data_IF_657162061145
#
_entry.id   IF_657162061145
#
_cell.length_a   1.000
_cell.length_b   1.000
_cell.length_c   1.000
_cell.angle_alpha   90.00
_cell.angle_beta   90.00
_cell.angle_gamma   90.00
#
_symmetry.space_group_name_H-M   'P 1'
#
loop_
_entity.id
_entity.type
_entity.pdbx_description
1 polymer ?
#
# COMPACT_ATOMS: atom_id res chain seq x y z
N UNK A 1 1.57 -11.98 13.03
CA UNK A 1 1.83 -11.45 11.31
C UNK A 1 2.50 -12.25 10.53
N UNK A 2 3.39 -12.98 10.88
CA UNK A 2 3.63 -14.31 10.66
C UNK A 2 3.42 -15.07 8.82
N UNK A 3 4.28 -14.55 8.07
CA UNK A 3 3.37 -15.49 6.85
C UNK A 3 2.79 -14.90 5.21
N UNK A 4 3.23 -13.17 5.00
CA UNK A 4 2.59 -12.77 3.92
C UNK A 4 3.87 -12.58 3.49
N UNK A 5 4.65 -12.26 2.06
CA UNK A 5 5.74 -12.69 1.51
C UNK A 5 5.80 -11.12 0.66
N UNK A 6 6.73 -10.62 0.11
CA UNK A 6 6.80 -9.31 -0.87
C UNK A 6 6.43 -9.32 -2.24
N UNK A 7 6.04 -8.75 -3.47
CA UNK A 7 5.71 -8.51 -4.64
C UNK A 7 6.71 -8.58 -5.16
N UNK A 8 7.06 -9.38 -6.67
CA UNK A 8 7.49 -8.83 -7.83
C UNK A 8 6.90 -7.60 -8.52
N UNK A 9 7.81 -7.08 -9.26
CA UNK A 9 7.52 -5.96 -10.13
C UNK A 9 6.42 -6.62 -11.54
N UNK A 10 6.77 -8.12 -11.89
CA UNK A 10 5.80 -8.62 -12.53
C UNK A 10 4.19 -8.98 -12.14
N UNK A 11 4.56 -9.43 -10.76
CA UNK A 11 3.08 -9.37 -10.06
C UNK A 11 2.46 -8.25 -9.55
N UNK A 12 3.27 -7.28 -9.23
CA UNK A 12 2.11 -6.59 -8.95
C UNK A 12 1.69 -5.62 -10.56
N UNK A 13 2.10 -5.87 -11.09
CA UNK A 13 1.57 -5.01 -12.92
C UNK A 13 0.41 -6.15 -13.56
N UNK A 14 0.73 -7.04 -13.06
CA UNK A 14 -0.43 -8.58 -13.35
C UNK A 14 -1.52 -8.11 -12.53
N UNK A 15 -1.65 -8.04 -10.92
CA UNK A 15 -2.74 -7.42 -10.06
C UNK A 15 -3.35 -6.24 -10.41
N UNK A 16 -2.68 -4.93 -10.83
CA UNK A 16 -3.08 -3.82 -11.15
C UNK A 16 -3.65 -3.71 -12.50
N UNK A 17 -3.32 -4.20 -13.44
CA UNK A 17 -4.37 -4.54 -14.64
C UNK A 17 -5.34 -5.40 -14.50
N UNK A 18 -5.62 -6.41 -13.31
CA UNK A 18 -6.80 -7.11 -13.34
C UNK A 18 -7.65 -6.08 -12.58
N UNK A 19 -7.30 -5.86 -11.64
CA UNK A 19 -8.08 -4.94 -10.56
C UNK A 19 -8.74 -3.79 -11.45
N UNK A 20 -10.15 -3.33 -10.73
CA UNK A 20 -11.49 -2.23 -10.89
C UNK A 20 -10.33 -1.10 -10.57
N UNK A 21 -10.70 -0.03 -11.50
CA UNK A 21 -9.77 1.37 -10.53
C UNK A 21 -9.82 1.40 -9.28
N UNK A 22 -11.01 1.58 -8.75
CA UNK A 22 -11.41 1.64 -6.93
C UNK A 22 -10.31 0.67 -6.31
N UNK A 23 -10.27 -0.77 -6.75
CA UNK A 23 -9.26 -1.70 -5.74
C UNK A 23 -7.86 -1.38 -6.71
N UNK A 24 -7.90 -1.36 -8.13
CA UNK A 24 -6.10 -0.65 -8.41
C UNK A 24 -5.66 0.83 -7.35
N UNK A 25 -6.42 1.94 -7.29
CA UNK A 25 -5.88 2.06 -6.26
C UNK A 25 -5.73 2.24 -4.62
N UNK A 26 -6.31 1.52 -4.07
CA UNK A 26 -6.57 0.69 -3.02
C UNK A 26 -4.58 -0.22 -3.02
N UNK A 27 -4.46 -1.03 -3.93
CA UNK A 27 -2.80 -1.63 -4.13
C UNK A 27 -1.77 -0.25 -4.42
N UNK A 28 -2.39 0.66 -5.08
CA UNK A 28 -1.57 1.42 -5.26
C UNK A 28 -0.67 2.70 -3.94
N UNK A 29 -2.00 2.82 -3.22
CA UNK A 29 -1.93 3.21 -2.26
C UNK A 29 -1.18 2.57 -0.85
N UNK A 30 -0.94 1.20 -1.09
CA UNK A 30 -0.53 0.68 -0.07
C UNK A 30 1.24 0.22 -0.45
N UNK A 31 1.51 0.08 -1.83
CA UNK A 31 2.99 0.58 -2.53
C UNK A 31 3.33 1.49 -2.22
N UNK A 32 2.84 2.43 -2.53
CA UNK A 32 3.20 4.19 -2.45
C UNK A 32 3.83 4.45 -0.99
N UNK A 33 2.77 4.60 -0.36
CA UNK A 33 2.68 5.01 0.85
C UNK A 33 3.14 3.90 2.31
N UNK A 34 3.08 2.60 2.16
CA UNK A 34 3.10 1.75 2.88
C UNK A 34 2.62 1.52 4.35
N UNK A 35 0.95 2.07 3.60
CA UNK A 35 0.12 2.20 4.82
C UNK A 35 -0.47 0.83 4.86
N UNK A 36 -0.81 0.70 6.54
CA UNK A 36 -1.69 0.26 7.02
C UNK A 36 -3.41 0.27 5.95
N UNK A 37 -4.01 -1.31 6.11
CA UNK A 37 -5.14 -1.41 5.20
C UNK A 37 -6.14 -0.16 5.90
N UNK A 38 -6.26 -0.08 7.43
CA UNK A 38 -6.75 0.53 7.89
C UNK A 38 -7.22 2.02 7.70
N UNK A 39 -5.92 2.59 7.65
CA UNK A 39 -5.18 4.01 7.60
C UNK A 39 -5.53 4.35 5.61
N UNK A 40 -5.50 3.14 4.84
CA UNK A 40 -5.39 3.11 3.46
C UNK A 40 -7.55 3.57 3.40
N UNK A 41 -8.22 2.52 3.80
CA UNK A 41 -9.73 2.37 3.79
C UNK A 41 -9.89 3.61 4.26
N UNK A 42 -9.50 4.66 5.14
CA UNK A 42 -10.11 5.75 6.05
C UNK A 42 -10.20 7.17 5.18
N UNK A 43 -9.23 6.84 3.87
CA UNK A 43 -8.66 7.88 2.77
C UNK A 43 -10.03 8.82 2.50
N UNK A 44 -10.36 10.00 1.85
CA UNK A 44 -11.44 10.73 1.12
C UNK A 44 -10.35 10.93 0.19
N UNK A 45 -11.21 11.92 -0.92
CA UNK A 45 -11.11 12.36 -1.87
C UNK A 45 -10.09 13.83 -1.56
N UNK A 46 -10.78 14.39 -0.05
CA UNK A 46 -10.18 15.60 0.14
C UNK A 46 -9.05 15.36 0.38
N UNK A 47 -8.33 13.83 0.99
CA UNK A 47 -6.92 13.85 1.33
C UNK A 47 -6.03 13.95 0.59
N UNK A 48 -6.52 13.73 -0.87
CA UNK A 48 -5.69 13.22 -2.19
C UNK A 48 -5.57 14.29 -2.63
N UNK A 49 -6.54 15.54 -2.83
CA UNK A 49 -7.10 16.50 -3.49
C UNK A 49 -5.66 17.98 -3.75
N UNK A 50 -4.66 17.30 -3.06
CA UNK A 50 -3.62 18.32 -2.69
C UNK A 50 -2.53 17.89 -3.50
N UNK A 51 -1.15 18.75 -3.05
CA UNK A 51 0.26 18.13 -3.45
C UNK A 51 0.65 17.06 -2.53
N UNK A 52 0.01 16.61 -1.34
CA UNK A 52 0.52 16.40 0.00
C UNK A 52 -0.54 15.62 0.09
N UNK A 53 -0.61 14.31 0.75
CA UNK A 53 -0.91 12.97 1.24
C UNK A 53 -0.72 13.35 2.55
N UNK A 54 -1.61 13.51 3.48
CA UNK A 54 -1.57 13.30 5.08
C UNK A 54 -1.76 12.32 5.93
N UNK A 55 -1.16 11.34 5.68
CA UNK A 55 -1.63 10.42 6.86
C UNK A 55 -1.81 10.16 8.45
N UNK A 56 -2.93 10.00 8.73
CA UNK A 56 -3.00 10.29 10.23
C UNK A 56 -3.17 8.51 11.03
N UNK A 57 -2.20 7.93 11.97
CA UNK A 57 -2.45 6.82 12.29
C UNK A 57 -3.53 7.02 13.27
N UNK A 58 -3.87 5.60 12.99
CA UNK A 58 -5.13 4.84 13.85
C UNK A 58 -4.30 3.85 15.29
N UNK A 59 -3.54 3.50 15.00
CA UNK A 59 -2.67 2.55 15.91
C UNK A 59 -1.27 2.32 15.57
N UNK A 60 -0.33 2.39 16.38
CA UNK A 60 0.96 2.54 16.76
C UNK A 60 1.98 2.44 15.83
N UNK A 61 1.88 3.15 14.50
CA UNK A 61 2.01 4.43 13.58
C UNK A 61 2.70 5.60 13.80
N UNK A 62 3.30 6.35 13.52
CA UNK A 62 3.11 8.08 13.00
C UNK A 62 2.55 8.53 12.25
N UNK A 63 2.15 9.60 12.80
CA UNK A 63 1.82 10.76 11.73
C UNK A 63 2.33 10.77 10.85
N UNK A 64 2.58 10.81 9.21
CA UNK A 64 3.31 11.70 8.32
C UNK A 64 2.50 11.71 7.10
N UNK A 65 3.36 12.89 6.37
CA UNK A 65 2.80 14.03 5.24
C UNK A 65 3.93 13.48 4.46
N UNK A 66 3.20 12.89 2.91
CA UNK A 66 4.00 12.28 1.81
C UNK A 66 3.68 13.47 -0.02
N UNK A 67 4.44 13.20 0.01
CA UNK A 67 3.90 14.21 -1.84
C UNK A 67 3.36 12.41 -2.39
N UNK A 68 2.11 13.84 -3.54
CA UNK A 68 1.79 12.89 -4.30
C UNK A 68 1.93 12.84 -5.62
N UNK A 69 2.28 11.43 -5.86
CA UNK A 69 3.16 11.43 -7.25
C UNK A 69 1.94 11.76 -8.01
N UNK A 70 2.57 12.66 -9.46
CA UNK A 70 2.00 12.82 -10.64
C UNK A 70 1.17 11.19 -11.29
N UNK A 71 1.92 9.96 -10.95
CA UNK A 71 1.27 8.66 -11.68
C UNK A 71 -0.21 8.82 -10.70
N UNK A 72 0.29 8.87 -9.20
CA UNK A 72 -1.35 7.85 -8.32
C UNK A 72 -1.84 9.14 -8.54
N UNK A 73 -1.82 10.60 -8.38
CA UNK A 73 -2.75 11.35 -9.31
C UNK A 73 -3.76 11.10 -10.02
N UNK A 74 -2.96 10.91 -11.47
CA UNK A 74 -3.94 10.44 -12.12
C UNK A 74 -4.58 9.54 -12.17
N UNK A 75 -4.36 8.20 -11.31
CA UNK A 75 -5.23 6.83 -10.78
C UNK A 75 -6.43 7.39 -9.98
N UNK A 76 -5.85 8.62 -9.32
CA UNK A 76 -7.07 9.44 -8.24
C UNK A 76 -8.02 10.08 -9.34
N UNK A 77 -8.08 10.96 -10.05
CA UNK A 77 -8.39 11.33 -11.58
C UNK A 77 -8.98 10.61 -12.12
N UNK A 78 -8.62 9.34 -12.90
CA UNK A 78 -9.79 8.39 -13.11
C UNK A 78 -10.84 7.55 -11.82
N UNK A 79 -10.32 7.45 -10.94
CA UNK A 79 -11.40 7.17 -10.05
C UNK A 79 -12.57 7.99 -9.91
N UNK A 80 -12.21 9.41 -9.77
CA UNK A 80 -13.60 10.07 -9.10
C UNK A 80 -14.01 10.25 -10.84
N UNK A 81 -13.57 10.05 -11.99
CA UNK A 81 -14.42 10.38 -13.03
C UNK A 81 -15.25 9.23 -13.30
N UNK A 82 -14.79 7.96 -12.83
CA UNK A 82 -15.50 6.39 -12.78
C UNK A 82 -16.85 6.73 -11.76
N UNK A 83 -16.71 7.44 -10.78
CA UNK A 83 -17.12 7.72 -9.49
C UNK A 83 -18.75 8.73 -9.73
N UNK A 84 -17.90 10.19 -10.70
CA UNK A 84 -19.29 10.74 -11.60
C UNK A 84 -20.36 10.26 -12.18
N UNK A 85 -19.33 9.60 -13.06
CA UNK A 85 -20.18 8.96 -14.60
C UNK A 85 -21.02 7.62 -14.03
N UNK A 86 -20.77 6.96 -12.94
CA UNK A 86 -21.71 6.18 -12.01
C UNK A 86 -22.92 7.43 -11.25
N UNK A 87 -23.11 8.36 -11.22
CA UNK A 87 -24.21 8.97 -10.83
C UNK A 87 -23.62 9.20 -9.32
N UNK A 88 -22.39 9.41 -9.15
CA UNK A 88 -21.85 9.68 -7.39
C UNK A 88 -21.55 10.84 -7.47
N UNK A 89 -21.92 11.67 -6.46
CA UNK A 89 -21.21 13.50 -6.29
C UNK A 89 -20.07 13.46 -5.33
N UNK A 90 -19.06 13.64 -5.96
CA UNK A 90 -17.77 13.44 -5.02
C UNK A 90 -17.26 14.56 -4.81
N UNK A 91 -17.56 14.50 -3.22
CA UNK A 91 -17.35 15.86 -2.49
C UNK A 91 -15.75 15.15 -1.70
N UNK A 92 -15.27 16.16 -1.33
CA UNK A 92 -14.11 16.01 -0.22
C UNK A 92 -13.75 15.00 0.87
N UNK A 93 -15.65 14.93 1.26
CA UNK A 93 -15.31 13.55 2.38
C UNK A 93 -15.66 12.22 1.79
N UNK A 94 -15.86 12.62 0.50
CA UNK A 94 -16.28 10.89 -0.06
C UNK A 94 -14.76 9.63 -0.11
N UNK A 95 -15.22 8.72 0.75
CA UNK A 95 -14.35 8.04 0.89
C UNK A 95 -13.76 7.60 -0.58
N UNK A 96 -12.23 7.47 -0.76
CA UNK A 96 -11.68 6.44 -1.95
C UNK A 96 -12.01 4.99 -2.13
N UNK A 97 -12.72 4.39 -1.58
CA UNK A 97 -12.74 3.19 -1.52
C UNK A 97 -14.06 2.75 -1.01
N UNK A 98 -15.35 3.33 -2.03
CA UNK A 98 -16.85 3.31 -1.51
C UNK A 98 -17.30 2.15 -1.53
N UNK A 99 -17.86 1.53 -0.79
CA UNK A 99 -18.80 -0.11 -0.68
C UNK A 99 -19.74 0.54 -1.64
N UNK A 100 -20.69 -0.84 -2.72
CA UNK A 100 -21.36 -0.88 -3.17
C UNK A 100 -22.52 -0.50 -1.81
N UNK A 101 -22.66 -0.91 -0.95
CA UNK A 101 -23.94 -0.24 0.32
C UNK A 101 -23.45 0.60 1.12
N UNK A 102 -24.58 1.32 1.35
CA UNK A 102 -24.90 2.56 2.43
C UNK A 102 -23.72 3.80 2.07
N UNK A 103 -24.63 5.01 2.42
CA UNK A 103 -23.97 6.19 1.51
C UNK A 103 -22.50 6.58 2.54
N UNK A 104 -22.06 6.88 1.39
CA UNK A 104 -20.14 7.02 1.46
C UNK A 104 -19.68 6.47 2.73
N UNK A 105 -19.79 5.13 2.50
CA UNK A 105 -19.17 4.30 3.12
C UNK A 105 -17.88 3.23 2.42
N UNK A 106 -16.94 3.30 3.72
CA UNK A 106 -15.97 2.45 2.63
C UNK A 106 -15.99 0.94 2.75
N UNK A 107 -15.25 0.51 1.84
CA UNK A 107 -15.30 -1.15 1.90
C UNK A 107 -14.64 -1.54 3.42
N UNK A 108 -14.79 -2.73 3.77
CA UNK A 108 -14.26 -3.41 4.90
C UNK A 108 -12.99 -4.02 4.46
N UNK A 109 -11.96 -4.11 5.69
CA UNK A 109 -10.41 -4.80 5.84
C UNK A 109 -11.11 -6.54 5.04
N UNK A 110 -11.97 -7.41 5.69
CA UNK A 110 -12.12 -7.78 5.20
C UNK A 110 -12.61 -8.18 3.31
N UNK A 111 -13.54 -7.17 2.97
CA UNK A 111 -13.66 -7.19 1.32
C UNK A 111 -12.49 -7.01 0.70
N UNK A 112 -11.52 -5.92 1.43
CA UNK A 112 -10.28 -5.94 0.53
C UNK A 112 -9.45 -7.08 0.51
N UNK A 113 -8.79 -7.94 1.61
CA UNK A 113 -8.66 -8.91 1.67
C UNK A 113 -9.54 -9.92 0.48
N UNK A 114 -10.57 -10.07 0.53
CA UNK A 114 -10.58 -11.18 -0.32
C UNK A 114 -10.75 -10.92 -1.85
N UNK A 115 -10.65 -9.38 -2.28
CA UNK A 115 -10.49 -8.90 -3.80
C UNK A 115 -9.22 -9.48 -3.67
N UNK A 116 -7.90 -9.17 -3.07
CA UNK A 116 -6.39 -9.56 -3.30
C UNK A 116 -6.05 -11.15 -3.15
N UNK A 117 -7.01 -11.84 -2.12
CA UNK A 117 -6.81 -13.45 -1.83
C UNK A 117 -7.37 -13.88 -3.84
N UNK A 118 -8.46 -13.02 -3.91
CA UNK A 118 -9.28 -13.85 -5.19
C UNK A 118 -8.29 -13.34 -6.41
N UNK A 119 -7.64 -12.00 -6.43
CA UNK A 119 -7.06 -11.69 -7.63
C UNK A 119 -5.90 -12.41 -7.98
N UNK A 120 -4.59 -12.75 -6.89
CA UNK A 120 -3.61 -13.37 -6.71
C UNK A 120 -4.15 -15.08 -7.11
N UNK A 121 -5.33 -15.56 -6.32
CA UNK A 121 -5.93 -16.89 -7.31
C UNK A 121 -6.11 -17.32 -8.75
N UNK A 122 -7.00 -16.38 -8.98
CA UNK A 122 -7.29 -15.86 -10.48
C UNK A 122 -5.85 -15.66 -11.20
N UNK A 123 -4.91 -15.16 -10.72
CA UNK A 123 -3.38 -14.67 -11.88
C UNK A 123 -2.75 -16.04 -11.11
N UNK A 124 -2.64 -16.90 -10.33
CA UNK A 124 -1.96 -18.16 -10.05
C UNK A 124 -0.66 -17.33 -9.46
N UNK A 125 -0.84 -16.75 -8.87
CA UNK A 125 0.43 -15.88 -7.57
C UNK A 125 0.19 -16.68 -6.31
N UNK A 126 1.47 -17.64 -6.43
CA UNK A 126 1.45 -18.51 -5.34
C UNK A 126 2.28 -17.66 -4.01
N UNK A 127 2.31 -18.46 -2.91
CA UNK A 127 2.18 -17.89 -1.76
C UNK A 127 1.19 -17.00 -0.87
N UNK A 128 1.55 -16.72 0.34
CA UNK A 128 0.74 -15.70 1.06
C UNK A 128 0.72 -14.19 0.51
N UNK A 129 -0.48 -13.64 -0.32
CA UNK A 129 -0.26 -12.68 -0.37
C UNK A 129 -1.64 -11.97 0.12
N UNK A 130 -1.56 -10.95 0.76
CA UNK A 130 -2.45 -9.89 1.20
C UNK A 130 -2.47 -8.56 1.32
N UNK A 131 -3.22 -8.03 2.17
CA UNK A 131 -3.40 -6.44 1.94
C UNK A 131 -1.98 -6.11 2.55
N UNK A 132 -1.55 -6.65 3.59
CA UNK A 132 -0.27 -6.29 4.27
C UNK A 132 1.16 -6.75 3.54
N UNK A 133 1.12 -7.32 2.31
CA UNK A 133 2.21 -7.93 1.50
C UNK A 133 2.37 -6.64 0.69
N UNK A 134 1.51 -5.33 0.56
CA UNK A 134 1.81 -4.52 -0.36
C UNK A 134 2.96 -3.08 0.36
N UNK A 135 2.42 -3.21 2.04
CA UNK A 135 3.04 -2.68 3.36
C UNK A 135 5.03 -3.22 2.97
N UNK A 136 4.99 -4.38 3.26
CA UNK A 136 5.79 -5.43 3.11
C UNK A 136 6.51 -5.08 1.90
N UNK A 137 6.17 -5.09 0.97
CA UNK A 137 7.31 -4.89 -0.39
C UNK A 137 7.56 -2.93 -0.67
N UNK A 138 6.82 -2.35 -0.33
CA UNK A 138 7.17 -0.49 0.14
C UNK A 138 8.60 -0.63 1.06
N UNK A 139 8.19 -1.51 2.24
CA UNK A 139 9.06 -1.10 2.99
C UNK A 139 10.71 -1.76 2.67
N UNK A 140 10.85 -2.86 2.02
CA UNK A 140 11.87 -3.72 1.47
C UNK A 140 12.15 -2.99 0.07
N UNK A 141 11.60 -2.61 -0.59
CA UNK A 141 11.85 -1.62 -1.51
C UNK A 141 12.68 0.37 -0.96
N UNK A 142 12.01 0.72 -0.05
CA UNK A 142 12.39 1.93 0.69
C UNK A 142 14.08 1.59 1.34
N UNK A 143 14.17 0.30 1.83
CA UNK A 143 15.40 -0.47 2.66
C UNK A 143 16.21 -0.73 1.96
N UNK A 144 15.71 -1.17 0.27
CA UNK A 144 17.49 -1.49 -0.72
C UNK A 144 17.78 -0.24 -1.75
N UNK A 145 16.62 0.93 -1.76
CA UNK A 145 16.82 2.03 -2.46
C UNK A 145 17.42 3.13 -1.61
N UNK A 146 17.63 3.13 -0.03
CA UNK A 146 18.02 3.70 0.87
C UNK A 146 19.69 2.86 1.67
N UNK A 147 19.70 2.48 0.46
CA UNK A 147 21.52 1.37 0.44
C UNK A 147 21.66 1.14 1.90
N UNK A 148 20.15 0.41 2.10
CA UNK A 148 19.66 -0.58 3.57
C UNK A 148 20.30 0.34 4.51
N UNK A 149 19.53 1.41 4.74
CA UNK A 149 19.70 2.46 6.06
C UNK A 149 18.40 2.42 6.73
N UNK A 150 18.49 1.64 7.73
CA UNK A 150 17.44 1.42 8.84
C UNK A 150 16.85 2.59 9.52
N UNK A 151 17.51 3.57 9.64
CA UNK A 151 17.00 4.90 9.98
C UNK A 151 15.97 5.60 9.27
N UNK A 152 16.23 6.10 7.94
CA UNK A 152 15.57 6.38 6.51
C UNK A 152 14.39 4.92 6.44
N UNK A 153 14.62 4.17 6.30
CA UNK A 153 13.30 2.87 6.30
C UNK A 153 11.64 2.80 7.79
N UNK A 154 12.94 3.18 8.67
CA UNK A 154 11.92 3.00 10.07
C UNK A 154 10.78 4.85 9.50
N UNK A 155 12.01 5.81 9.48
CA UNK A 155 11.35 7.27 8.97
C UNK A 155 9.98 6.93 8.03
N UNK A 156 10.27 6.35 7.36
CA UNK A 156 9.34 6.60 5.97
C UNK A 156 8.04 5.05 5.98
N UNK A 157 8.50 3.83 6.77
CA UNK A 157 7.58 3.06 7.12
C UNK A 157 6.49 3.23 8.30
N UNK A 158 7.21 4.04 8.90
CA UNK A 158 6.12 4.71 10.02
C UNK A 158 6.27 3.78 11.41
N UNK A 159 7.34 2.70 11.50
CA UNK A 159 7.15 1.95 13.15
C UNK A 159 7.85 2.90 13.98
N UNK A 160 7.46 2.28 15.21
CA UNK A 160 7.72 2.86 16.37
C UNK A 160 8.89 2.57 16.62
N UNK A 161 9.00 0.61 16.20
CA UNK A 161 10.36 0.25 16.99
C UNK A 161 10.99 -0.21 15.97
N UNK A 162 12.50 -0.02 15.74
CA UNK A 162 13.69 -1.15 14.90
C UNK A 162 12.97 -2.38 14.51
N UNK A 163 12.61 -2.64 16.10
CA UNK A 163 12.96 -4.14 15.97
C UNK A 163 11.29 -4.94 15.01
N UNK A 164 10.45 -4.06 14.54
CA UNK A 164 9.57 -4.30 13.76
C UNK A 164 9.85 -4.03 12.24
N UNK A 165 10.98 -4.03 12.09
CA UNK A 165 11.48 -4.07 10.94
C UNK A 165 12.06 -5.02 10.71
N UNK A 166 12.82 -5.80 11.63
CA UNK A 166 13.60 -7.18 11.45
C UNK A 166 12.94 -8.31 10.58
N UNK A 167 11.00 -8.10 10.87
CA UNK A 167 10.65 -8.68 9.73
C UNK A 167 10.40 -8.63 8.55
N UNK A 168 10.92 -7.81 8.29
CA UNK A 168 10.94 -6.82 6.76
C UNK A 168 12.37 -7.08 5.91
N UNK A 169 13.60 -7.15 6.88
CA UNK A 169 14.90 -7.18 6.34
C UNK A 169 15.69 -8.47 6.40
N UNK A 170 15.07 -9.61 7.56
CA UNK A 170 15.68 -10.69 7.16
C UNK A 170 15.20 -11.62 5.85
N UNK A 171 15.88 -11.14 4.63
CA UNK A 171 16.04 -11.67 3.15
C UNK A 171 17.24 -11.51 2.66
N UNK A 172 17.93 -10.83 3.11
CA UNK A 172 19.60 -11.33 2.66
C UNK A 172 20.27 -12.26 3.86
N UNK A 173 20.93 -13.23 3.41
CA UNK A 173 21.86 -14.40 4.16
C UNK A 173 22.57 -13.86 4.88
N UNK A 174 22.66 -13.86 6.04
CA UNK A 174 23.77 -13.22 6.52
C UNK A 174 25.62 -14.11 6.20
N UNK A 175 24.68 -15.23 5.96
CA UNK A 175 26.30 -15.71 4.64
C UNK A 175 26.73 -15.38 3.96
N UNK A 176 26.18 -14.48 3.11
CA UNK A 176 26.23 -13.45 1.99
C UNK A 176 27.14 -12.19 2.35
N UNK A 177 26.93 -11.78 3.34
CA UNK A 177 27.58 -10.33 3.69
C UNK A 177 29.38 -11.01 4.30
N UNK A 178 29.34 -12.31 4.98
CA UNK A 178 30.35 -12.69 5.64
C UNK A 178 31.54 -13.22 4.50
N UNK A 179 31.38 -13.19 3.42
CA UNK A 179 31.69 -14.06 2.28
C UNK A 179 32.21 -13.35 1.05
N UNK A 180 31.00 -11.72 1.33
CA UNK A 180 31.91 -10.56 1.07
C UNK A 180 32.68 -9.48 0.83
N UNK A 181 33.41 -10.22 2.39
CA UNK A 181 34.60 -9.10 3.07
C UNK A 181 35.79 -9.25 2.21
N UNK A 182 36.28 -8.67 1.65
CA UNK A 182 37.84 -8.40 1.33
C UNK A 182 38.16 -7.63 2.13
N UNK A 183 39.58 -7.73 2.70
CA UNK A 183 40.37 -6.92 3.16
C UNK A 183 41.63 -6.51 2.28
#
# INVERSE_FOLDING_TARGET
>A
MKGCRTLTKSEISEILNTLSQRDKVLVLTGLTYGTRISETLSLTFGDVSGKILNINSLKGSENASFPIPSQYADEIGKLRAEYESNGIEVKSDTHLFLSRKGDNQSITRIQASRIIESTCEKLGIDGKVNTHSFRKTFVTAIYEKSNFNLALTKKYSRHKSLSNLDYYINTTSELDLVNNLTW
#
